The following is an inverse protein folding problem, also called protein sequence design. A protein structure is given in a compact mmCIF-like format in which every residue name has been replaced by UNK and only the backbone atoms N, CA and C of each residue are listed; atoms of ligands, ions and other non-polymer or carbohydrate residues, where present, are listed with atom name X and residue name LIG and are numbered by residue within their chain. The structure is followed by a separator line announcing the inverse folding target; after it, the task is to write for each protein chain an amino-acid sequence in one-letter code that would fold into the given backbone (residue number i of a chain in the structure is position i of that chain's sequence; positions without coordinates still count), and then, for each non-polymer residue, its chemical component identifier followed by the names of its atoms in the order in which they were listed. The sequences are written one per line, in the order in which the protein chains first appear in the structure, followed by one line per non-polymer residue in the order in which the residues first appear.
data_IF_011717029930
#
_entry.id   IF_011717029930
#
_cell.length_a   1.000
_cell.length_b   1.000
_cell.length_c   1.000
_cell.angle_alpha   90.00
_cell.angle_beta   90.00
_cell.angle_gamma   90.00
#
_symmetry.space_group_name_H-M   'P 1'
#
loop_
_entity.id
_entity.type
_entity.pdbx_description
1 polymer ?
#
# COMPACT_ATOMS: atom_id res chain seq x y z
N UNK A 1 6.52 7.31 -4.15
CA UNK A 1 5.03 7.49 -3.33
C UNK A 1 5.11 7.11 -2.08
N UNK A 2 5.13 5.61 -1.71
CA UNK A 2 5.27 4.83 -0.36
C UNK A 2 6.31 4.39 -0.02
N UNK A 3 6.82 4.77 1.28
CA UNK A 3 7.91 3.41 1.53
C UNK A 3 7.65 3.29 3.31
N UNK A 4 7.86 2.49 3.58
CA UNK A 4 8.01 2.14 5.07
C UNK A 4 8.68 0.50 5.62
N UNK A 5 9.58 0.87 6.60
CA UNK A 5 9.84 -0.54 7.18
C UNK A 5 8.75 -1.44 8.20
N UNK A 6 8.66 -2.78 7.87
CA UNK A 6 7.69 -3.34 7.97
C UNK A 6 8.40 -3.54 9.50
N UNK A 7 7.47 -4.47 10.66
CA UNK A 7 7.99 -5.46 11.84
C UNK A 7 8.70 -5.85 11.96
N UNK A 8 8.70 -6.56 10.76
CA UNK A 8 10.02 -7.51 10.70
C UNK A 8 11.22 -7.16 9.81
N UNK A 9 10.98 -5.62 10.05
CA UNK A 9 12.74 -5.10 9.50
C UNK A 9 12.55 -5.33 7.74
N UNK A 10 11.80 -5.44 6.92
CA UNK A 10 11.63 -5.49 5.52
C UNK A 10 11.25 -4.41 5.37
N UNK A 11 11.62 -3.98 3.99
CA UNK A 11 10.97 -2.33 2.95
C UNK A 11 9.60 -2.74 2.62
N UNK A 12 9.27 -2.10 2.05
CA UNK A 12 8.06 -1.98 1.18
C UNK A 12 8.50 -0.55 0.45
N UNK A 13 8.22 -0.99 -0.34
CA UNK A 13 8.38 0.21 -1.49
C UNK A 13 7.35 0.33 -2.58
N UNK A 14 6.49 2.21 -2.82
CA UNK A 14 5.60 2.04 -3.64
C UNK A 14 5.75 3.20 -4.60
N UNK A 15 6.08 2.84 -5.72
CA UNK A 15 6.90 3.75 -6.78
C UNK A 15 5.91 3.99 -8.24
N UNK A 16 5.46 5.74 -8.51
CA UNK A 16 5.03 5.75 -9.79
C UNK A 16 5.72 6.16 -10.49
N UNK A 17 6.01 5.33 -11.92
CA UNK A 17 7.15 5.59 -12.30
C UNK A 17 6.41 5.95 -13.90
N UNK A 18 5.62 6.34 -13.62
CA UNK A 18 4.50 7.26 -14.86
C UNK A 18 3.90 6.14 -15.61
N UNK A 19 4.66 5.31 -16.41
CA UNK A 19 4.03 4.26 -17.51
C UNK A 19 3.45 2.75 -16.56
N UNK A 20 4.18 2.65 -15.35
CA UNK A 20 3.86 1.87 -14.09
C UNK A 20 3.73 2.15 -12.73
N UNK A 21 3.09 0.97 -12.07
CA UNK A 21 3.45 1.43 -10.56
C UNK A 21 4.00 0.15 -10.30
N UNK A 22 5.50 0.53 -9.21
CA UNK A 22 6.71 -0.30 -9.52
C UNK A 22 6.39 -0.67 -7.74
N UNK A 23 6.04 -2.02 -7.15
CA UNK A 23 6.18 -2.20 -5.82
C UNK A 23 6.76 -3.09 -5.57
N UNK A 24 7.65 -2.66 -4.40
CA UNK A 24 8.47 -3.64 -3.84
C UNK A 24 8.46 -3.93 -3.05
N UNK A 25 8.85 -5.35 -2.23
CA UNK A 25 8.75 -5.72 -1.05
C UNK A 25 10.34 -7.35 -0.39
N UNK A 26 10.84 -6.66 0.34
CA UNK A 26 11.98 -7.35 0.65
C UNK A 26 13.20 -6.76 2.05
N UNK A 27 14.22 -7.51 1.61
CA UNK A 27 15.71 -6.32 2.53
C UNK A 27 16.08 -5.25 1.94
N UNK A 28 16.43 -4.75 2.37
CA UNK A 28 16.50 -2.99 1.86
C UNK A 28 17.56 -2.93 0.90
N UNK A 29 17.76 -2.76 -0.20
CA UNK A 29 18.71 -3.12 -1.34
C UNK A 29 18.26 -4.28 -2.12
N UNK A 30 17.79 -5.52 -1.52
CA UNK A 30 17.79 -6.59 -1.79
C UNK A 30 16.25 -6.76 -2.26
N UNK A 31 15.38 -6.59 -2.83
CA UNK A 31 13.75 -7.00 -2.97
C UNK A 31 13.53 -8.63 -3.16
N UNK A 32 12.63 -8.96 -2.30
CA UNK A 32 12.37 -10.67 -2.68
C UNK A 32 11.20 -10.50 -3.65
N UNK A 33 9.98 -9.52 -3.52
CA UNK A 33 9.12 -9.18 -4.63
C UNK A 33 9.73 -7.98 -5.69
N UNK A 34 9.68 -7.82 -6.44
CA UNK A 34 9.85 -6.54 -7.49
C UNK A 34 8.74 -6.87 -8.49
N UNK A 35 7.56 -5.76 -8.50
CA UNK A 35 6.44 -5.73 -9.63
C UNK A 35 6.26 -4.31 -10.40
N UNK A 36 6.26 -4.86 -11.32
CA UNK A 36 6.35 -3.33 -12.30
C UNK A 36 4.63 -3.45 -13.30
N UNK A 37 3.82 -3.06 -12.65
CA UNK A 37 2.76 -3.11 -13.42
C UNK A 37 1.80 -1.88 -14.08
N UNK A 38 1.56 -2.18 -15.16
CA UNK A 38 1.27 -1.01 -16.13
C UNK A 38 -0.07 -0.15 -14.89
N UNK A 39 0.37 1.35 -15.37
CA UNK A 39 -0.56 2.15 -14.59
C UNK A 39 -2.53 1.75 -14.37
N UNK A 40 -2.59 1.33 -16.18
CA UNK A 40 -3.68 1.63 -15.91
C UNK A 40 -4.23 -0.15 -14.75
N UNK A 41 -3.81 -0.66 -14.90
CA UNK A 41 -4.09 -2.17 -14.22
C UNK A 41 -4.34 -2.04 -13.06
N UNK A 42 -3.43 -1.13 -12.39
CA UNK A 42 -3.36 -0.37 -10.88
C UNK A 42 -4.46 -0.10 -10.70
N UNK A 43 -4.95 -0.14 -9.24
CA UNK A 43 -6.30 0.72 -8.66
C UNK A 43 -6.22 1.54 -7.19
N UNK A 44 -6.91 2.48 -7.05
CA UNK A 44 -6.39 3.21 -6.04
C UNK A 44 -7.63 3.11 -5.24
N UNK A 45 -8.44 3.02 -3.72
CA UNK A 45 -9.31 3.87 -2.93
C UNK A 45 -9.18 4.65 -1.66
N UNK A 46 -9.50 6.14 -2.46
CA UNK A 46 -9.38 7.18 -1.60
C UNK A 46 -10.42 7.79 -0.50
N UNK A 47 -10.20 8.20 0.39
CA UNK A 47 -10.87 8.34 1.45
C UNK A 47 -12.22 9.61 0.85
N UNK A 48 -13.50 8.75 0.88
CA UNK A 48 -14.58 9.98 0.29
C UNK A 48 -15.54 10.76 1.76
N UNK A 49 -14.59 11.24 2.70
CA UNK A 49 -14.96 12.02 3.31
C UNK A 49 -15.65 11.35 4.60
N UNK A 50 -16.06 10.19 4.72
CA UNK A 50 -16.74 9.40 5.91
C UNK A 50 -15.90 8.56 6.43
N UNK A 51 -16.49 8.55 7.91
CA UNK A 51 -14.93 7.63 8.70
C UNK A 51 -13.89 8.02 8.67
N UNK A 52 -13.34 7.01 9.35
CA UNK A 52 -11.58 7.27 9.50
C UNK A 52 -10.82 7.57 7.94
N UNK A 53 -9.57 8.54 7.73
CA UNK A 53 -9.55 8.16 6.68
C UNK A 53 -8.43 7.15 6.34
N UNK A 54 -8.89 6.49 4.81
CA UNK A 54 -8.01 5.08 4.48
C UNK A 54 -7.47 5.49 3.15
N UNK A 55 -6.41 5.45 2.39
CA UNK A 55 -6.35 5.29 1.41
C UNK A 55 -5.51 3.54 0.89
N UNK A 56 -5.26 3.51 -0.31
CA UNK A 56 -5.17 2.15 -1.01
C UNK A 56 -4.36 2.68 -2.38
N UNK A 57 -3.88 2.00 -2.61
CA UNK A 57 -2.83 1.58 -4.07
C UNK A 57 -3.24 -0.29 -4.43
N UNK A 58 -3.64 -1.01 -5.05
CA UNK A 58 -3.94 -2.14 -5.24
C UNK A 58 -2.89 -2.06 -6.42
N UNK A 59 -1.78 -3.57 -6.36
CA UNK A 59 -1.18 -3.25 -6.99
C UNK A 59 -1.38 -5.01 -7.76
N UNK A 60 -1.56 -5.73 -8.78
CA UNK A 60 -2.26 -6.78 -9.34
C UNK A 60 -0.98 -7.85 -9.68
N UNK A 61 -1.03 -8.69 -9.42
CA UNK A 61 0.17 -9.75 -10.22
C UNK A 61 -0.31 -11.14 -10.00
N UNK A 62 -1.23 -11.86 -11.23
CA UNK A 62 -1.86 -12.82 -11.36
C UNK A 62 -3.01 -13.12 -10.63
N UNK A 63 -3.11 -13.83 -9.91
CA UNK A 63 -4.32 -14.19 -9.07
C UNK A 63 -4.11 -13.44 -7.20
N UNK A 64 -2.90 -12.72 -7.00
CA UNK A 64 -2.49 -12.16 -5.96
C UNK A 64 -2.51 -10.24 -6.44
N UNK A 65 -3.13 -9.93 -5.52
CA UNK A 65 -3.11 -8.10 -5.40
C UNK A 65 -2.58 -7.59 -3.62
N UNK A 66 -1.47 -7.28 -3.79
CA UNK A 66 -0.74 -6.07 -3.58
C UNK A 66 -1.40 -4.99 -3.18
N UNK A 67 -2.32 -4.85 -1.96
CA UNK A 67 -2.78 -3.34 -1.40
C UNK A 67 -2.18 -3.06 -0.59
N UNK A 68 -1.27 -1.98 -0.80
CA UNK A 68 -0.45 -1.20 -0.12
C UNK A 68 -1.54 -0.17 0.54
N UNK A 69 -1.89 0.38 1.96
CA UNK A 69 -2.78 1.13 2.47
C UNK A 69 -1.57 2.04 3.81
N UNK A 70 -2.45 3.14 3.59
CA UNK A 70 -1.78 4.45 4.64
C UNK A 70 -3.43 4.78 5.21
N UNK A 71 -3.05 4.99 6.81
CA UNK A 71 -4.79 6.09 6.95
C UNK A 71 -4.68 5.71 8.60
N UNK A 72 -5.28 6.34 9.37
CA UNK A 72 -5.52 6.36 10.63
C UNK A 72 -6.74 6.39 11.51
N UNK A 73 -6.69 6.32 12.48
CA UNK A 73 -8.27 5.92 13.33
C UNK A 73 -8.43 7.54 13.87
N UNK A 74 -9.62 8.28 13.29
CA UNK A 74 -9.80 9.49 13.87
C UNK A 74 -10.82 9.51 15.38
N UNK A 75 -10.89 8.11 15.61
CA UNK A 75 -11.70 8.34 17.20
C UNK A 75 -10.77 8.34 18.06
N UNK A 76 -9.91 7.68 17.85
CA UNK A 76 -8.78 7.09 18.71
C UNK A 76 -7.99 8.42 19.22
N UNK A 77 -7.70 8.91 20.90
CA UNK A 77 -6.80 10.07 21.43
C UNK A 77 -5.76 10.08 20.37
N UNK A 78 -4.86 8.92 20.33
CA UNK A 78 -3.73 9.35 19.87
C UNK A 78 -3.95 9.11 18.23
N UNK A 79 -5.16 9.05 17.35
CA UNK A 79 -4.77 8.91 15.80
C UNK A 79 -3.54 7.83 15.37
N UNK A 80 -3.59 6.63 16.05
CA UNK A 80 -2.35 5.70 15.31
C UNK A 80 -2.50 5.31 14.12
N UNK A 81 -1.82 5.65 13.13
CA UNK A 81 -1.14 5.56 11.82
C UNK A 81 -1.45 3.91 11.51
N UNK A 82 -1.92 3.69 11.02
CA UNK A 82 -2.03 2.29 10.23
C UNK A 82 -1.59 2.02 8.96
N UNK A 83 -0.08 1.53 8.91
CA UNK A 83 0.01 1.74 6.99
C UNK A 83 0.84 0.52 6.49
N UNK A 84 0.67 -0.29 5.88
CA UNK A 84 1.20 -1.63 5.35
C UNK A 84 0.62 -2.04 3.78
N UNK A 85 0.81 -3.26 3.40
CA UNK A 85 0.45 -3.86 2.71
C UNK A 85 -0.60 -5.33 3.04
N UNK A 86 -1.96 -5.57 2.66
CA UNK A 86 -2.79 -6.36 2.56
C UNK A 86 -2.64 -7.53 1.41
N UNK A 87 -2.14 -8.71 1.82
CA UNK A 87 -2.48 -9.35 0.45
C UNK A 87 -3.39 -10.38 0.32
N UNK A 88 -3.76 -10.22 -0.72
CA UNK A 88 -5.13 -10.56 -1.41
C UNK A 88 -4.66 -11.76 -2.19
N UNK A 89 -5.15 -13.41 -2.40
CA UNK A 89 -5.00 -14.42 -3.68
C UNK A 89 -6.24 -15.04 -3.46
N UNK A 90 -6.60 -14.79 -4.74
CA UNK A 90 -7.71 -15.01 -5.48
C UNK A 90 -9.37 -14.65 -4.63
N UNK A 91 -9.43 -13.15 -4.29
CA UNK A 91 -10.22 -12.24 -3.86
C UNK A 91 -10.05 -12.58 -2.45
N UNK A 92 -9.02 -13.56 -1.80
CA UNK A 92 -8.85 -13.71 -0.21
C UNK A 92 -8.19 -13.49 0.35
N UNK A 93 -8.37 -12.69 1.52
CA UNK A 93 -7.55 -11.82 2.57
C UNK A 93 -6.33 -13.41 3.17
N UNK A 94 -5.33 -13.26 2.85
CA UNK A 94 -4.06 -13.84 2.98
C UNK A 94 -2.94 -13.75 4.08
N UNK A 95 -2.73 -12.13 4.30
CA UNK A 95 -2.03 -11.76 5.08
C UNK A 95 -2.25 -10.17 5.07
N UNK A 96 -1.37 -9.72 6.07
CA UNK A 96 -1.15 -8.24 6.58
C UNK A 96 0.04 -7.85 6.89
N UNK A 97 0.69 -7.13 5.63
CA UNK A 97 2.04 -6.96 6.14
C UNK A 97 2.52 -5.27 6.54
N UNK A 98 2.07 -5.24 8.20
CA UNK A 98 2.60 -3.74 8.74
C UNK A 98 3.88 -3.10 8.92
N UNK A 99 3.58 -1.75 8.63
CA UNK A 99 4.66 -0.95 8.74
C UNK A 99 4.87 -1.22 10.49
N UNK A 100 6.54 -0.49 10.79
CA UNK A 100 6.98 -0.64 12.23
C UNK A 100 6.82 1.33 12.20
N UNK A 101 5.14 1.22 13.35
CA UNK A 101 5.31 2.46 14.16
C UNK A 101 6.57 3.37 14.53
N UNK A 102 7.67 2.72 14.83
CA UNK A 102 8.65 3.05 15.14
C UNK A 102 9.68 3.65 13.87
N UNK A 103 9.65 3.60 12.70
CA UNK A 103 10.18 4.21 11.76
C UNK A 103 9.67 5.02 10.66
N UNK A 104 9.69 6.07 9.92
CA UNK A 104 9.66 6.83 9.60
C UNK A 104 8.36 6.75 8.23
N UNK A 105 7.63 6.74 7.88
CA UNK A 105 7.07 6.26 7.02
C UNK A 105 6.38 7.20 5.69
N UNK A 106 7.12 7.30 4.29
CA UNK A 106 7.23 7.95 3.38
C UNK A 106 5.45 7.65 2.71
N UNK A 107 4.60 8.82 2.73
CA UNK A 107 2.94 8.31 2.22
C UNK A 107 3.06 9.86 1.09
N UNK A 108 2.93 9.32 -0.01
CA UNK A 108 2.38 10.60 -1.21
C UNK A 108 1.17 9.56 -1.96
N UNK A 109 0.15 8.98 -1.38
CA UNK A 109 -0.89 8.26 -1.92
C UNK A 109 -2.25 8.62 -1.57
N UNK A 110 -2.47 9.45 -0.98
CA UNK A 110 -3.55 10.50 -1.46
C UNK A 110 -3.63 11.28 -2.39
N UNK A 111 -4.91 11.73 -3.15
CA UNK A 111 -5.14 11.92 -4.40
C UNK A 111 -4.60 11.08 -5.26
N UNK A 112 -4.17 10.01 -5.43
CA UNK A 112 -3.00 9.54 -6.61
C UNK A 112 -3.95 9.28 -7.79
N UNK A 113 -3.49 9.64 -8.60
CA UNK A 113 -4.10 9.20 -9.82
C UNK A 113 -3.97 8.35 -10.48
N UNK A 114 -5.34 7.02 -10.75
CA UNK A 114 -4.92 5.82 -10.46
C UNK A 114 -6.75 5.03 -10.97
N UNK A 115 -6.94 4.52 -11.86
CA UNK A 115 -7.93 3.61 -11.88
C UNK A 115 -8.98 3.78 -10.59
N UNK A 116 -10.33 4.08 -10.12
CA UNK A 116 -10.98 3.60 -8.94
C UNK A 116 -10.97 1.71 -8.70
N UNK A 117 -10.71 1.35 -7.68
CA UNK A 117 -11.11 0.23 -7.32
C UNK A 117 -12.10 -0.62 -7.71
N UNK A 118 -12.85 -1.32 -8.34
CA UNK A 118 -13.58 -2.00 -8.46
C UNK A 118 -14.38 -2.37 -7.42
N UNK A 119 -15.49 -2.11 -7.42
CA UNK A 119 -16.54 -3.06 -6.50
C UNK A 119 -17.47 -3.77 -6.74
#
# INVERSE_FOLDING_TARGET
MFACTTKVGKKVELCDAGKTIRYAFGKPGAPEIALSVERKRASTGQWTGVGSPSYTVNVPNGDTVYTVFWGFDRNADDQPIEAGVHVYVKDKWLATVSCSGKKPIVQNIEDIQLPAEKI
#
